data_IF_338420369122
#
_entry.id   IF_338420369122
#
_cell.length_a   1.000
_cell.length_b   1.000
_cell.length_c   1.000
_cell.angle_alpha   90.00
_cell.angle_beta   90.00
_cell.angle_gamma   90.00
#
_symmetry.space_group_name_H-M   'P 1'
#
loop_
_entity.id
_entity.type
_entity.pdbx_description
1 polymer ?
#
# COMPACT_ATOMS: atom_id res chain seq x y z
N UNK A 1 -7.18 -9.45 6.48
CA UNK A 1 -7.74 -8.58 5.37
C UNK A 1 -8.32 -7.46 5.96
N UNK A 2 -9.60 -7.42 6.27
CA UNK A 2 -10.43 -6.57 6.47
C UNK A 2 -10.33 -5.75 7.63
N UNK A 3 -10.11 -6.26 8.79
CA UNK A 3 -9.03 -5.51 10.08
C UNK A 3 -8.05 -4.49 9.53
N UNK A 4 -6.85 -5.49 8.69
CA UNK A 4 -5.57 -4.54 8.51
C UNK A 4 -5.47 -3.46 7.32
N UNK A 5 -6.50 -3.42 6.72
CA UNK A 5 -6.58 -2.89 5.30
C UNK A 5 -7.81 -2.35 5.62
N UNK A 6 -8.81 -2.22 6.20
CA UNK A 6 -9.58 -0.68 6.44
C UNK A 6 -9.56 0.60 7.01
N UNK A 7 -8.07 1.19 7.76
CA UNK A 7 -7.85 1.98 8.17
C UNK A 7 -6.98 2.24 7.35
N UNK A 8 -6.33 1.75 6.15
CA UNK A 8 -5.25 2.38 5.23
C UNK A 8 -6.00 2.46 3.87
N UNK A 9 -6.78 1.70 3.65
CA UNK A 9 -7.62 2.37 2.73
C UNK A 9 -8.63 3.51 2.59
N UNK A 10 -9.45 4.26 4.06
CA UNK A 10 -10.17 4.98 4.84
C UNK A 10 -9.45 6.05 4.56
N UNK A 11 -7.59 6.18 4.77
CA UNK A 11 -6.83 7.18 4.45
C UNK A 11 -6.97 7.90 3.40
N UNK A 12 -6.69 6.89 2.50
CA UNK A 12 -6.30 7.17 0.88
C UNK A 12 -7.71 7.72 0.69
N UNK A 13 -9.02 6.99 0.38
CA UNK A 13 -10.36 7.76 0.47
C UNK A 13 -10.29 9.13 0.70
N UNK A 14 -9.78 9.28 1.91
CA UNK A 14 -10.24 10.51 2.65
C UNK A 14 -9.66 11.93 2.16
N UNK A 15 -8.42 11.19 1.47
CA UNK A 15 -7.13 12.47 0.93
C UNK A 15 -8.11 13.03 -0.45
N UNK A 16 -8.82 12.00 -1.07
CA UNK A 16 -9.63 12.43 -2.08
C UNK A 16 -11.06 12.63 -1.59
N UNK A 17 -12.45 12.32 -1.29
CA UNK A 17 -13.06 13.01 -1.14
C UNK A 17 -13.46 13.54 0.24
N UNK A 18 -12.05 14.11 0.97
CA UNK A 18 -12.35 14.89 2.16
C UNK A 18 -13.58 14.91 3.08
N UNK A 19 -14.12 13.89 3.15
CA UNK A 19 -14.80 13.58 4.28
C UNK A 19 -15.12 11.90 4.90
N UNK A 20 -14.49 11.85 6.37
CA UNK A 20 -13.79 10.75 6.63
C UNK A 20 -15.23 9.65 6.56
N UNK A 21 -16.51 9.95 7.36
CA UNK A 21 -17.75 9.28 7.14
C UNK A 21 -18.14 8.38 5.70
N UNK A 22 -17.84 9.17 5.02
CA UNK A 22 -18.06 9.27 3.61
C UNK A 22 -16.78 7.67 3.02
N UNK A 23 -15.51 8.11 3.35
CA UNK A 23 -14.61 7.73 3.33
C UNK A 23 -14.44 6.02 3.45
N UNK A 24 -14.93 5.78 5.07
CA UNK A 24 -15.54 4.78 5.39
C UNK A 24 -16.71 4.50 5.15
N UNK A 25 -17.59 4.69 4.99
CA UNK A 25 -18.78 3.89 3.81
C UNK A 25 -18.24 3.44 2.42
N UNK A 26 -17.28 3.83 1.80
CA UNK A 26 -16.64 3.24 0.44
C UNK A 26 -16.28 2.74 0.45
N UNK A 27 -15.21 2.70 1.75
CA UNK A 27 -14.59 1.87 1.90
C UNK A 27 -14.94 -0.09 2.21
N UNK A 28 -16.04 0.10 3.73
CA UNK A 28 -16.31 -0.91 4.14
C UNK A 28 -17.91 -1.26 2.59
N UNK A 29 -18.63 -0.83 2.13
CA UNK A 29 -19.12 -1.25 0.59
C UNK A 29 -18.35 -1.98 -0.61
N UNK A 30 -16.86 -1.18 -0.98
CA UNK A 30 -15.96 -2.03 -1.28
C UNK A 30 -15.69 -3.44 -0.65
N UNK A 31 -15.46 -3.13 0.38
CA UNK A 31 -15.32 -4.85 0.82
C UNK A 31 -16.50 -5.50 0.56
N UNK A 32 -17.53 -5.35 0.95
CA UNK A 32 -19.00 -6.04 1.07
C UNK A 32 -19.31 -6.45 -0.13
N UNK A 33 -18.68 -6.06 -0.93
CA UNK A 33 -18.73 -6.06 -2.38
C UNK A 33 -18.26 -7.32 -2.83
N UNK A 34 -17.06 -7.13 -2.80
CA UNK A 34 -16.35 -8.11 -3.14
C UNK A 34 -16.24 -9.52 -2.44
N UNK A 35 -17.06 -9.29 -0.47
CA UNK A 35 -17.25 -10.50 -0.02
C UNK A 35 -18.36 -11.44 -0.52
N UNK A 36 -19.54 -10.90 -1.29
CA UNK A 36 -20.31 -11.05 -1.79
C UNK A 36 -20.25 -11.88 -3.13
N UNK A 37 -19.66 -11.60 -3.82
CA UNK A 37 -19.13 -11.61 -4.97
C UNK A 37 -17.86 -12.75 -5.32
N UNK A 38 -17.39 -12.80 -4.12
CA UNK A 38 -15.27 -13.80 -4.68
C UNK A 38 -15.53 -14.84 -5.35
N UNK A 39 -16.53 -15.75 -4.90
CA UNK A 39 -16.66 -16.75 -5.80
C UNK A 39 -16.67 -16.83 -7.47
N UNK A 40 -17.12 -15.50 -8.03
CA UNK A 40 -17.98 -15.08 -9.40
C UNK A 40 -16.43 -14.42 -9.98
N UNK A 41 -15.41 -13.87 -9.22
CA UNK A 41 -14.26 -12.95 -9.16
C UNK A 41 -12.76 -13.94 -9.85
N UNK A 42 -12.92 -13.59 -11.08
CA UNK A 42 -11.50 -13.64 -11.37
C UNK A 42 -10.60 -13.09 -10.96
N UNK A 43 -9.73 -13.03 -9.94
CA UNK A 43 -8.65 -11.79 -9.60
C UNK A 43 -7.19 -12.31 -10.04
N UNK A 44 -7.09 -11.69 -11.16
CA UNK A 44 -5.86 -11.81 -11.64
C UNK A 44 -4.41 -10.94 -10.76
N UNK A 45 -5.21 -9.98 -9.80
CA UNK A 45 -3.92 -9.30 -9.16
C UNK A 45 -4.88 -9.85 -7.70
N UNK A 46 -3.62 -9.22 -6.84
CA UNK A 46 -4.38 -9.75 -5.17
C UNK A 46 -5.50 -8.52 -5.36
N UNK A 47 -5.86 -9.66 -3.87
CA UNK A 47 -7.28 -9.30 -3.90
C UNK A 47 -7.17 -7.71 -3.13
N UNK A 48 -6.17 -7.17 -2.00
CA UNK A 48 -6.39 -5.80 -1.58
C UNK A 48 -6.43 -5.07 -2.63
N UNK A 49 -5.37 -5.50 -4.19
CA UNK A 49 -5.33 -4.23 -4.46
C UNK A 49 -6.90 -4.19 -5.75
N UNK A 50 -7.67 -5.22 -5.68
CA UNK A 50 -8.96 -5.35 -6.35
C UNK A 50 -9.79 -4.12 -5.50
N UNK A 51 -9.77 -4.44 -4.41
CA UNK A 51 -10.52 -3.86 -3.26
C UNK A 51 -10.20 -2.10 -3.69
N UNK A 52 -9.21 -1.87 -3.01
CA UNK A 52 -8.42 -0.56 -3.98
C UNK A 52 -9.33 -0.20 -5.08
N UNK A 53 -8.93 -1.00 -5.83
CA UNK A 53 -9.70 -0.66 -7.28
C UNK A 53 -11.35 -0.03 -7.32
N UNK A 54 -11.85 -0.88 -6.24
CA UNK A 54 -13.17 -0.75 -6.40
C UNK A 54 -13.66 0.74 -5.44
N UNK A 55 -12.77 0.61 -4.40
CA UNK A 55 -12.59 1.86 -3.29
C UNK A 55 -12.21 3.14 -4.32
N UNK A 56 -11.21 3.21 -4.84
CA UNK A 56 -11.23 4.34 -6.23
C UNK A 56 -12.66 4.22 -6.95
N UNK A 57 -13.25 3.49 -7.49
CA UNK A 57 -13.73 3.36 -8.14
C UNK A 57 -15.44 4.12 -7.93
N UNK A 58 -15.53 4.27 -6.10
CA UNK A 58 -16.46 4.34 -5.02
C UNK A 58 -16.21 5.87 -4.62
N UNK A 59 -14.70 6.47 -4.58
CA UNK A 59 -13.98 7.93 -4.55
C UNK A 59 -14.89 8.89 -5.78
N UNK A 60 -14.44 7.89 -7.01
CA UNK A 60 -14.79 8.81 -8.39
C UNK A 60 -16.34 9.02 -8.46
N UNK A 61 -17.09 8.31 -7.81
CA UNK A 61 -18.30 8.18 -8.53
C UNK A 61 -18.93 9.23 -7.40
N UNK A 62 -18.74 9.01 -6.11
CA UNK A 62 -19.08 10.59 -5.43
C UNK A 62 -18.34 11.79 -5.54
N UNK A 63 -17.25 11.93 -6.06
CA UNK A 63 -16.80 13.42 -6.71
C UNK A 63 -17.48 13.54 -8.12
N UNK A 64 -18.10 13.22 -9.00
CA UNK A 64 -18.86 13.33 -9.86
C UNK A 64 -20.44 13.66 -9.28
N UNK A 65 -20.88 12.90 -8.67
CA UNK A 65 -22.20 13.83 -8.33
C UNK A 65 -21.79 14.37 -7.64
N UNK A 66 -21.02 14.95 -6.33
CA UNK A 66 -20.73 16.29 -5.51
C UNK A 66 -20.28 17.27 -6.97
N UNK A 67 -19.69 16.78 -7.67
CA UNK A 67 -19.49 17.64 -8.84
C UNK A 67 -21.20 18.95 -9.36
N UNK A 68 -22.44 17.22 -9.67
CA UNK A 68 -22.93 17.62 -10.58
C UNK A 68 -23.50 18.60 -9.87
N UNK A 69 -24.27 18.35 -7.92
CA UNK A 69 -24.46 18.92 -7.30
C UNK A 69 -24.16 20.00 -7.40
N UNK A 70 -22.36 20.70 -7.82
CA UNK A 70 -22.47 22.25 -7.63
C UNK A 70 -22.83 22.64 -9.32
N UNK A 71 -22.69 22.06 -10.02
CA UNK A 71 -23.41 22.05 -11.56
C UNK A 71 -24.81 22.96 -11.45
N UNK A 72 -25.52 21.88 -10.86
CA UNK A 72 -27.33 22.53 -10.45
C UNK A 72 -27.00 23.73 -9.72
N UNK A 73 -26.89 24.10 -9.07
CA UNK A 73 -26.53 24.87 -7.68
C UNK A 73 -25.67 26.22 -8.56
N UNK A 74 -25.65 26.09 -10.23
CA UNK A 74 -25.08 27.12 -10.37
C UNK A 74 -23.47 27.92 -9.67
N UNK A 75 -22.74 27.00 -9.21
CA UNK A 75 -21.42 27.37 -8.24
C UNK A 75 -20.26 26.71 -9.22
N UNK A 76 -20.22 27.11 -10.93
CA UNK A 76 -19.25 26.11 -11.68
C UNK A 76 -17.91 26.70 -11.74
N UNK A 77 -18.34 28.51 -11.04
CA UNK A 77 -16.83 29.23 -10.85
C UNK A 77 -15.68 29.09 -9.32
N UNK A 78 -16.81 28.28 -8.54
CA UNK A 78 -16.13 27.79 -7.07
C UNK A 78 -14.66 27.73 -7.30
N UNK A 79 -13.99 27.63 -6.20
CA UNK A 79 -13.30 27.33 -5.58
C UNK A 79 -13.11 25.63 -5.49
N UNK A 80 -14.55 25.45 -4.59
CA UNK A 80 -15.31 24.09 -4.57
C UNK A 80 -15.42 23.48 -5.69
N UNK A 81 -15.80 23.96 -6.85
CA UNK A 81 -15.67 23.31 -8.03
C UNK A 81 -14.74 22.48 -8.47
N UNK A 82 -13.42 23.80 -8.94
CA UNK A 82 -11.83 23.45 -9.64
C UNK A 82 -11.23 22.55 -8.68
N UNK A 83 -11.93 22.70 -7.10
CA UNK A 83 -11.15 21.45 -6.43
C UNK A 83 -11.74 19.90 -6.82
N UNK A 84 -12.64 20.12 -6.76
CA UNK A 84 -13.34 18.57 -6.95
C UNK A 84 -12.72 18.15 -8.23
N UNK A 85 -12.59 19.24 -9.47
CA UNK A 85 -12.36 18.58 -10.46
C UNK A 85 -11.10 18.37 -10.60
N UNK A 86 -9.81 19.03 -9.99
CA UNK A 86 -8.73 18.54 -9.97
C UNK A 86 -8.33 17.10 -9.19
N UNK A 87 -9.18 17.04 -8.24
CA UNK A 87 -8.97 15.67 -7.32
C UNK A 87 -9.70 14.37 -8.37
N UNK A 88 -10.91 14.31 -9.20
CA UNK A 88 -11.08 13.84 -10.18
C UNK A 88 -10.14 13.12 -10.99
N UNK A 89 -9.52 14.17 -11.72
CA UNK A 89 -8.28 14.19 -12.45
C UNK A 89 -7.07 13.52 -12.09
N UNK A 90 -6.82 13.64 -10.80
CA UNK A 90 -5.77 13.02 -10.18
C UNK A 90 -6.00 11.69 -9.76
N UNK A 91 -7.49 11.31 -9.64
CA UNK A 91 -7.62 9.79 -8.98
C UNK A 91 -8.01 8.87 -10.31
N UNK A 92 -8.26 9.93 -11.45
CA UNK A 92 -8.21 8.99 -12.73
C UNK A 92 -7.18 8.12 -13.37
N UNK A 93 -6.10 9.42 -13.22
CA UNK A 93 -4.81 9.32 -14.01
C UNK A 93 -3.92 8.31 -12.36
N UNK A 94 -4.53 8.02 -11.76
CA UNK A 94 -3.96 6.71 -10.48
C UNK A 94 -4.55 5.38 -10.97
N UNK A 95 -3.34 4.53 -10.64
CA UNK A 95 -3.25 3.63 -11.04
C UNK A 95 -3.86 2.77 -9.53
N UNK A 96 -4.48 1.70 -9.45
CA UNK A 96 -4.75 1.11 -7.93
C UNK A 96 -3.75 -0.07 -7.94
N UNK A 97 -2.95 -0.45 -8.74
CA UNK A 97 -1.44 -1.10 -8.85
C UNK A 97 -0.56 -0.49 -8.50
N UNK A 98 -0.51 0.54 -8.77
CA UNK A 98 0.74 1.81 -8.35
C UNK A 98 0.45 2.83 -7.30
N UNK A 99 -0.32 2.53 -6.80
CA UNK A 99 -1.27 2.76 -5.39
C UNK A 99 -0.78 2.17 -4.11
N UNK A 100 -1.31 0.54 -4.87
CA UNK A 100 -1.19 -0.72 -3.88
C UNK A 100 0.78 -0.54 -3.55
N UNK A 101 1.22 -0.50 -4.78
CA UNK A 101 2.72 -1.12 -4.53
C UNK A 101 3.84 0.38 -3.50
N UNK A 102 3.21 1.43 -4.05
CA UNK A 102 3.62 2.81 -2.86
C UNK A 102 3.25 2.49 -1.71
N UNK A 103 1.94 1.93 -1.23
CA UNK A 103 1.70 1.55 0.08
C UNK A 103 2.72 0.36 0.42
N UNK A 104 2.95 -0.69 -0.33
CA UNK A 104 3.62 -2.04 0.17
C UNK A 104 5.10 -1.29 -0.02
N UNK A 105 5.79 -0.17 -0.49
CA UNK A 105 6.98 0.46 -0.63
C UNK A 105 6.66 1.09 0.83
N UNK A 106 5.79 2.06 1.14
CA UNK A 106 5.90 2.52 2.43
C UNK A 106 5.98 1.66 3.70
N UNK A 107 5.22 0.45 4.04
CA UNK A 107 5.76 -0.32 5.02
C UNK A 107 6.63 -0.98 5.05
N UNK A 108 7.44 -1.18 4.58
CA UNK A 108 8.86 -1.79 3.87
C UNK A 108 10.07 -0.57 4.62
N UNK A 109 9.39 0.53 4.20
CA UNK A 109 10.31 2.13 4.43
C UNK A 109 9.94 1.75 6.25
N UNK A 110 8.56 1.72 6.67
CA UNK A 110 8.53 1.70 8.06
C UNK A 110 9.43 0.83 8.87
N UNK A 111 9.08 -0.35 8.84
CA UNK A 111 9.65 -1.55 9.32
C UNK A 111 10.73 -1.35 9.10
N UNK A 112 12.10 -0.88 8.04
CA UNK A 112 13.23 -0.98 8.13
C UNK A 112 13.54 -0.51 9.00
N UNK A 113 12.96 1.41 9.34
CA UNK A 113 13.07 2.21 10.34
C UNK A 113 13.07 1.70 11.67
N UNK A 114 11.96 1.27 12.09
CA UNK A 114 11.46 0.01 13.38
C UNK A 114 13.02 -0.28 13.74
N UNK A 115 13.36 -1.34 12.91
CA UNK A 115 14.38 -2.17 13.20
C UNK A 115 15.40 -1.52 13.60
N UNK A 116 15.73 -2.35 15.27
CA UNK A 116 16.95 -1.86 16.11
C UNK A 116 18.13 -2.31 14.88
N UNK A 117 19.61 -1.49 15.55
CA UNK A 117 20.79 -1.54 15.35
C UNK A 117 21.34 -2.92 16.09
N UNK A 118 22.71 -3.83 15.54
CA UNK A 118 22.68 -3.55 14.05
C UNK A 118 21.76 -4.28 12.97
N UNK A 119 20.60 -4.78 13.05
CA UNK A 119 20.34 -5.62 12.14
C UNK A 119 19.19 -4.88 11.27
N UNK A 120 19.33 -3.33 11.16
CA UNK A 120 18.82 -2.38 10.25
C UNK A 120 19.75 -2.26 9.37
N UNK A 121 20.92 -1.88 9.40
CA UNK A 121 22.60 -1.78 8.35
C UNK A 121 22.60 -2.63 8.01
N UNK A 122 22.68 -3.91 8.53
CA UNK A 122 23.35 -5.50 8.28
C UNK A 122 22.09 -5.73 7.25
N UNK A 123 20.07 -5.07 7.56
CA UNK A 123 19.46 -5.59 6.44
C UNK A 123 19.94 -4.72 5.10
N UNK A 124 19.81 -3.80 5.44
CA UNK A 124 20.40 -2.46 3.98
C UNK A 124 21.70 -2.77 3.39
N UNK A 125 22.65 -2.71 3.83
CA UNK A 125 24.08 -3.20 3.23
C UNK A 125 23.45 -4.98 2.70
N UNK A 126 22.69 -5.62 2.75
CA UNK A 126 22.84 -7.20 2.12
C UNK A 126 21.42 -6.68 0.87
N UNK A 127 20.21 -6.06 1.45
CA UNK A 127 19.45 -6.20 -0.16
C UNK A 127 19.08 -4.81 -0.86
N UNK A 128 20.12 -3.36 -0.31
CA UNK A 128 19.84 -2.65 -1.16
C UNK A 128 21.22 -2.22 -1.43
N UNK A 129 22.09 -2.15 -1.10
CA UNK A 129 23.75 -1.90 -1.52
C UNK A 129 24.32 -3.21 -1.86
N UNK A 130 23.39 -4.64 -1.83
CA UNK A 130 23.85 -5.47 -2.86
C UNK A 130 25.23 -6.31 -2.06
N UNK A 131 25.91 -5.86 -0.78
CA UNK A 131 26.60 -6.53 0.05
C UNK A 131 26.61 -7.89 0.19
N UNK A 132 27.27 -8.67 -0.08
CA UNK A 132 27.39 -10.10 0.26
C UNK A 132 27.38 -9.98 1.70
N UNK A 133 26.93 -11.74 2.30
CA UNK A 133 27.83 -11.54 3.98
C UNK A 133 28.71 -11.35 4.25
N UNK A 134 29.60 -12.09 3.51
CA UNK A 134 31.22 -12.29 4.19
C UNK A 134 31.63 -10.33 4.00
N UNK A 135 31.26 -9.72 3.44
CA UNK A 135 31.70 -8.25 3.20
C UNK A 135 31.17 -7.57 4.24
N UNK A 136 29.53 -7.86 4.86
CA UNK A 136 29.04 -7.24 5.91
C UNK A 136 29.63 -7.65 6.88
N UNK A 137 29.91 -8.96 6.90
CA UNK A 137 30.72 -9.26 8.58
C UNK A 137 32.18 -8.59 8.53
N UNK A 138 33.06 -8.53 7.48
CA UNK A 138 34.39 -8.19 7.64
C UNK A 138 34.14 -6.51 7.83
N UNK A 139 33.02 -6.02 7.09
CA UNK A 139 33.29 -4.27 7.62
C UNK A 139 32.19 -4.27 9.23
N UNK A 140 31.38 -4.70 9.54
CA UNK A 140 31.00 -4.51 10.95
C UNK A 140 31.16 -5.30 12.12
N UNK A 141 32.55 -6.37 11.49
CA UNK A 141 33.49 -6.70 12.94
C UNK A 141 32.18 -8.28 13.19
N UNK A 142 31.02 -8.61 12.92
CA UNK A 142 30.31 -9.47 13.62
C UNK A 142 30.53 -10.31 12.37
N UNK A 143 30.48 -11.94 12.84
CA UNK A 143 30.72 -13.64 12.46
C UNK A 143 29.80 -13.39 11.18
N UNK A 144 29.40 -14.02 10.07
CA UNK A 144 28.99 -14.25 8.79
C UNK A 144 27.73 -14.90 9.44
N UNK A 145 27.90 -15.83 10.67
CA UNK A 145 26.44 -16.89 11.31
C UNK A 145 25.59 -15.74 11.91
N UNK A 146 26.16 -14.38 12.38
CA UNK A 146 25.64 -13.75 13.05
C UNK A 146 24.62 -12.75 11.96
N UNK A 147 25.16 -12.32 11.45
CA UNK A 147 24.94 -11.71 9.54
C UNK A 147 23.39 -12.60 9.18
N UNK A 148 23.88 -13.58 8.75
CA UNK A 148 22.91 -14.48 8.20
C UNK A 148 21.41 -14.42 9.85
N UNK A 149 21.60 -15.11 10.90
CA UNK A 149 20.68 -14.44 11.88
C UNK A 149 19.72 -13.13 11.78
N UNK A 150 20.67 -12.44 11.91
CA UNK A 150 19.94 -10.83 11.74
C UNK A 150 19.69 -10.84 10.66
N UNK A 151 19.35 -11.62 9.26
CA UNK A 151 18.72 -11.47 7.66
C UNK A 151 17.57 -12.01 8.12
N UNK A 152 17.97 -13.28 8.67
CA UNK A 152 16.43 -14.42 9.05
C UNK A 152 15.20 -13.46 9.75
N UNK A 153 15.91 -13.25 10.79
CA UNK A 153 14.98 -11.99 11.61
C UNK A 153 14.26 -11.04 11.32
N UNK A 154 14.81 -10.23 10.21
CA UNK A 154 13.96 -8.83 9.80
C UNK A 154 13.24 -9.26 8.62
N UNK A 155 13.81 -10.58 7.85
CA UNK A 155 13.18 -11.11 6.69
C UNK A 155 11.45 -11.63 7.96
N UNK A 156 11.58 -12.33 8.71
CA UNK A 156 10.27 -12.80 9.79
C UNK A 156 9.63 -11.35 10.21
N UNK A 157 10.29 -10.31 10.28
CA UNK A 157 9.59 -8.98 10.60
C UNK A 157 8.52 -8.60 9.38
N UNK A 158 9.48 -8.28 8.49
CA UNK A 158 8.70 -8.03 6.77
C UNK A 158 8.25 -9.26 6.46
N UNK A 159 7.96 -10.44 6.84
CA UNK A 159 6.56 -11.24 6.58
C UNK A 159 5.72 -11.94 7.25
N UNK A 160 5.63 -10.73 8.61
CA UNK A 160 4.98 -10.63 9.45
C UNK A 160 3.80 -9.11 8.58
N UNK A 161 4.47 -8.22 8.73
CA UNK A 161 4.55 -6.88 8.00
C UNK A 161 3.46 -7.35 6.66
N UNK A 162 4.11 -7.82 6.00
CA UNK A 162 3.45 -7.86 4.51
C UNK A 162 2.33 -9.41 4.29
N UNK A 163 2.18 -9.52 5.25
CA UNK A 163 1.51 -11.42 5.46
C UNK A 163 -0.15 -10.76 4.29
N UNK A 164 -0.31 -9.97 4.65
CA UNK A 164 -1.87 -9.54 4.14
C UNK A 164 -1.68 -9.13 2.26
N UNK A 165 -0.74 -8.64 1.93
CA UNK A 165 -0.28 -7.81 0.64
C UNK A 165 -0.24 -8.78 0.09
N UNK A 166 0.74 -9.79 0.48
CA UNK A 166 1.41 -10.61 -0.67
C UNK A 166 1.45 -12.44 0.06
N UNK A 167 1.15 -13.08 -1.28
CA UNK A 167 1.28 -14.23 -0.56
C UNK A 167 3.06 -14.51 -0.40
N UNK A 168 3.04 -15.44 1.00
CA UNK A 168 4.16 -15.76 1.39
C UNK A 168 5.52 -15.82 0.28
N UNK A 169 4.86 -16.49 -0.75
CA UNK A 169 5.89 -16.90 -1.62
C UNK A 169 6.38 -15.86 -2.62
N UNK A 170 5.64 -14.70 -3.22
CA UNK A 170 6.12 -13.67 -3.33
C UNK A 170 6.53 -12.44 -2.93
N UNK A 171 6.51 -12.67 -1.23
CA UNK A 171 7.03 -11.52 -0.19
C UNK A 171 8.62 -12.27 -0.34
N UNK A 172 8.93 -13.70 -0.39
CA UNK A 172 9.89 -14.27 -0.60
C UNK A 172 10.90 -14.11 -1.99
N UNK A 173 10.14 -13.93 -3.13
CA UNK A 173 10.55 -13.60 -4.21
C UNK A 173 10.98 -12.13 -4.66
N UNK A 174 9.87 -11.18 -3.76
CA UNK A 174 10.24 -9.69 -3.96
C UNK A 174 11.46 -9.42 -3.05
N UNK A 175 11.65 -10.31 -1.93
CA UNK A 175 13.29 -9.56 -1.05
C UNK A 175 14.12 -10.86 -1.47
N UNK A 176 14.10 -11.48 -2.53
CA UNK A 176 15.42 -12.25 -2.91
C UNK A 176 15.44 -11.47 -4.55
N UNK A 177 14.89 -10.97 -5.39
CA UNK A 177 15.02 -10.15 -6.35
C UNK A 177 15.56 -8.74 -6.05
N UNK A 178 15.49 -7.78 -4.90
CA UNK A 178 16.02 -6.86 -4.63
C UNK A 178 17.61 -7.11 -4.32
N UNK A 179 17.93 -7.79 -5.20
CA UNK A 179 19.53 -7.73 -5.74
C UNK A 179 20.15 -7.12 -6.49
N UNK A 180 19.80 -6.29 -6.13
CA UNK A 180 20.76 -5.31 -7.41
C UNK A 180 22.13 -5.16 -7.13
#
# INVERSE_FOLDING_TARGET
>A
LYADYKPRFIRIAQSYVRDGMVAEDIVTDSFLYFWEHRAELNISASVPAYVLGAVKHGCLEWLRNEKNRLNIRQKIHTTAYHSIQARIAALEACDPGQLFASEVAAIVQEEIGRMPEPMRGIFVASRFEGRTYQEIADATGISVRNVKAAIQRALGIMREALKDYLPVWLIALFLSEMRF
#
